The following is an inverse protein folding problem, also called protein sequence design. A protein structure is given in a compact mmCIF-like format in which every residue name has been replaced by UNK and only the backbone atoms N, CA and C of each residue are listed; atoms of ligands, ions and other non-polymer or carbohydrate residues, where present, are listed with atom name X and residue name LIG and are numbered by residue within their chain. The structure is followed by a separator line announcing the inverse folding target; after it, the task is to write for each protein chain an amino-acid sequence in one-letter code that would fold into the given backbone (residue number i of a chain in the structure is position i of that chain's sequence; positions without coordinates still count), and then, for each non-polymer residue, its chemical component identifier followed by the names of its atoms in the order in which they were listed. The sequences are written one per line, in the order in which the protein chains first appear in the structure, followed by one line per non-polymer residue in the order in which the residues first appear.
data_IF_645896469860
#
_entry.id   IF_645896469860
#
_cell.length_a   1.000
_cell.length_b   1.000
_cell.length_c   1.000
_cell.angle_alpha   90.00
_cell.angle_beta   90.00
_cell.angle_gamma   90.00
#
_symmetry.space_group_name_H-M   'P 1'
#
loop_
_entity.id
_entity.type
_entity.pdbx_description
1 polymer ?
#
# COMPACT_ATOMS: atom_id res chain seq x y z
N UNK A 1 10.81 -4.28 -18.86
CA UNK A 1 10.42 -3.09 -18.70
C UNK A 1 9.81 -2.89 -17.99
N UNK A 2 9.43 -1.79 -17.15
CA UNK A 2 8.49 -1.16 -16.71
C UNK A 2 7.04 -0.67 -17.16
N UNK A 3 5.82 -1.12 -15.85
CA UNK A 3 4.92 -0.57 -16.78
C UNK A 3 3.92 -0.03 -15.02
N UNK A 4 2.36 0.46 -15.95
CA UNK A 4 1.40 0.47 -14.19
C UNK A 4 1.12 -0.31 -14.34
N UNK A 5 1.03 -0.28 -12.99
CA UNK A 5 0.39 -1.54 -12.34
C UNK A 5 -0.65 -1.31 -11.26
N UNK A 6 -0.74 0.19 -11.05
CA UNK A 6 -2.03 0.66 -10.42
C UNK A 6 -1.83 2.11 -9.71
N UNK A 7 -3.07 2.25 -9.17
CA UNK A 7 -3.18 3.43 -8.48
C UNK A 7 -3.87 3.48 -6.79
N UNK A 8 -3.53 4.42 -6.23
CA UNK A 8 -4.57 4.83 -4.75
C UNK A 8 -4.30 5.76 -4.40
N UNK A 9 -4.97 5.84 -3.15
CA UNK A 9 -4.84 7.06 -2.12
C UNK A 9 -5.16 6.74 -1.20
N UNK A 10 -4.96 7.36 0.33
CA UNK A 10 -5.46 7.18 1.62
C UNK A 10 -5.47 8.66 2.07
N UNK A 11 -6.91 9.02 2.71
CA UNK A 11 -7.23 10.63 3.17
C UNK A 11 -7.42 10.21 4.55
N UNK A 12 -7.07 10.88 5.23
CA UNK A 12 -8.07 11.51 6.85
C UNK A 12 -8.26 12.82 7.19
N UNK A 13 -9.29 12.94 7.53
CA UNK A 13 -10.43 14.19 7.97
C UNK A 13 -10.52 14.33 9.02
N UNK A 14 -10.54 15.25 9.52
CA UNK A 14 -10.22 16.06 11.14
C UNK A 14 -11.64 16.23 11.31
N UNK A 15 -12.14 16.23 12.66
CA UNK A 15 -13.82 16.16 13.26
C UNK A 15 -14.64 15.53 12.42
N UNK A 16 -14.16 13.97 12.02
CA UNK A 16 -15.10 13.30 11.24
C UNK A 16 -15.71 12.31 12.30
N UNK A 17 -16.46 11.03 12.42
CA UNK A 17 -16.53 10.03 13.41
C UNK A 17 -15.35 9.38 13.14
N UNK A 18 -14.37 9.02 11.48
CA UNK A 18 -13.53 8.21 11.94
C UNK A 18 -12.14 8.98 11.67
N UNK A 19 -12.13 9.70 12.19
CA UNK A 19 -10.73 10.71 12.14
C UNK A 19 -9.35 9.95 12.31
N UNK A 20 -9.44 9.34 12.99
CA UNK A 20 -8.25 8.24 13.28
C UNK A 20 -7.87 6.94 11.87
N UNK A 21 -9.22 6.70 11.27
CA UNK A 21 -8.74 5.71 9.86
C UNK A 21 -8.95 6.12 8.32
N UNK A 22 -8.23 5.98 7.49
CA UNK A 22 -8.64 7.02 6.48
C UNK A 22 -9.55 6.56 5.75
N UNK A 23 -10.08 7.29 4.72
CA UNK A 23 -10.88 7.20 3.46
C UNK A 23 -9.54 6.40 2.55
N UNK A 24 -9.78 5.06 1.96
CA UNK A 24 -8.72 4.19 1.13
C UNK A 24 -9.59 4.08 0.15
N UNK A 25 -8.91 4.13 -1.45
CA UNK A 25 -9.50 4.22 -2.70
C UNK A 25 -8.25 3.06 -3.35
N UNK A 26 -8.11 2.27 -3.57
CA UNK A 26 -6.84 1.36 -4.35
C UNK A 26 -7.63 0.82 -5.64
N UNK A 27 -6.81 0.61 -6.85
CA UNK A 27 -7.18 0.57 -8.33
C UNK A 27 -6.15 -0.34 -9.46
N UNK A 28 -6.61 -1.01 -9.67
CA UNK A 28 -5.52 -1.39 -10.55
C UNK A 28 -5.10 -0.61 -11.86
N UNK A 29 -6.10 0.26 -12.46
CA UNK A 29 -6.50 1.28 -13.57
C UNK A 29 -5.61 2.42 -13.47
N UNK A 30 -5.27 2.40 -14.46
CA UNK A 30 -4.40 3.80 -14.47
C UNK A 30 -5.39 4.96 -14.32
N UNK A 31 -4.85 6.12 -13.46
CA UNK A 31 -5.78 7.13 -12.47
C UNK A 31 -6.27 7.92 -13.81
N UNK A 32 -5.48 8.41 -14.60
CA UNK A 32 -6.19 9.40 -16.09
C UNK A 32 -7.18 8.71 -16.96
N UNK A 33 -7.54 7.32 -16.63
CA UNK A 33 -8.62 6.35 -17.21
C UNK A 33 -9.68 6.61 -16.26
N UNK A 34 -9.56 6.80 -14.88
CA UNK A 34 -10.74 5.97 -13.89
C UNK A 34 -11.36 7.28 -13.63
N UNK A 35 -12.53 7.36 -14.30
CA UNK A 35 -13.79 8.99 -14.31
C UNK A 35 -14.33 8.49 -12.96
N UNK A 36 -14.63 7.57 -12.21
CA UNK A 36 -14.85 7.66 -11.31
C UNK A 36 -14.20 8.02 -10.14
N UNK A 37 -13.20 7.87 -9.91
CA UNK A 37 -11.48 8.21 -8.98
C UNK A 37 -11.47 10.01 -9.23
N UNK A 38 -11.98 10.46 -10.82
CA UNK A 38 -12.05 12.03 -11.06
C UNK A 38 -13.11 12.25 -10.66
N UNK A 39 -14.40 11.85 -10.60
CA UNK A 39 -15.61 12.11 -10.03
C UNK A 39 -15.41 12.23 -8.16
N UNK A 40 -14.59 11.32 -7.80
CA UNK A 40 -14.73 10.94 -6.27
C UNK A 40 -13.48 12.60 -6.09
N UNK A 41 -12.53 12.65 -6.43
CA UNK A 41 -11.39 13.84 -6.61
C UNK A 41 -12.34 15.34 -6.66
N UNK A 42 -13.07 15.51 -7.28
CA UNK A 42 -13.63 16.87 -7.02
C UNK A 42 -14.33 17.40 -6.64
N UNK A 43 -14.91 16.76 -5.31
CA UNK A 43 -15.56 16.64 -4.24
C UNK A 43 -14.97 16.01 -3.16
N UNK A 44 -13.46 15.83 -3.25
CA UNK A 44 -13.34 15.06 -1.86
C UNK A 44 -12.17 16.18 -0.94
N UNK A 45 -12.41 16.61 0.29
CA UNK A 45 -12.14 17.39 1.07
C UNK A 45 -11.12 16.42 1.97
N UNK A 46 -10.32 17.06 2.54
CA UNK A 46 -9.07 16.02 3.50
C UNK A 46 -7.92 16.92 4.06
N UNK A 47 -7.81 16.75 5.10
CA UNK A 47 -6.61 17.07 6.02
C UNK A 47 -5.40 16.28 5.90
N UNK A 48 -4.96 15.02 5.53
CA UNK A 48 -3.99 14.65 5.23
C UNK A 48 -4.28 13.38 4.01
N UNK A 49 -3.82 13.09 2.93
CA UNK A 49 -3.48 13.08 1.64
C UNK A 49 -1.96 11.97 1.70
N UNK A 50 -2.04 11.22 1.51
CA UNK A 50 -1.19 9.36 0.98
C UNK A 50 -1.24 9.19 -0.47
N UNK A 51 -1.14 8.99 -1.63
CA UNK A 51 -1.73 8.58 -2.99
C UNK A 51 0.08 8.41 -3.39
N UNK A 52 -0.16 7.08 -4.40
CA UNK A 52 0.70 6.47 -4.56
C UNK A 52 0.33 6.16 -6.66
N UNK A 53 0.99 6.05 -7.48
CA UNK A 53 1.02 5.41 -8.89
C UNK A 53 1.89 4.16 -8.67
N UNK A 54 1.91 2.93 -8.83
CA UNK A 54 2.50 1.59 -8.92
C UNK A 54 2.87 1.96 -10.46
N UNK A 55 4.26 1.46 -10.48
CA UNK A 55 4.65 0.55 -11.47
C UNK A 55 5.22 -0.97 -11.22
N UNK A 56 5.22 -2.16 -11.98
CA UNK A 56 5.90 -3.33 -11.72
C UNK A 56 6.78 -3.41 -12.97
N UNK A 57 7.91 -4.31 -12.20
CA UNK A 57 8.79 -5.09 -13.52
C UNK A 57 8.01 -5.59 -14.33
N UNK A 58 7.80 -5.69 -16.33
CA UNK A 58 7.31 -6.73 -17.00
C UNK A 58 8.39 -7.66 -17.05
N UNK A 59 8.10 -9.05 -17.24
CA UNK A 59 8.85 -10.02 -17.81
C UNK A 59 8.35 -10.49 -19.23
N UNK A 60 8.90 -9.60 -19.96
CA UNK A 60 8.80 -9.93 -21.39
C UNK A 60 9.25 -11.59 -22.45
N UNK A 61 9.73 -12.20 -21.54
CA UNK A 61 9.84 -13.79 -22.25
C UNK A 61 8.34 -14.26 -21.50
N UNK A 62 7.82 -13.90 -20.39
CA UNK A 62 6.81 -14.77 -19.90
C UNK A 62 5.38 -14.20 -20.13
N UNK A 63 5.74 -12.56 -21.08
CA UNK A 63 4.73 -11.54 -21.12
C UNK A 63 3.35 -11.19 -19.34
N UNK A 64 4.36 -11.10 -18.66
CA UNK A 64 3.62 -11.24 -17.23
C UNK A 64 3.97 -10.02 -16.57
N UNK A 65 2.58 -9.42 -16.23
CA UNK A 65 3.22 -8.65 -14.92
C UNK A 65 1.99 -9.04 -13.64
N UNK A 66 2.73 -9.04 -12.39
CA UNK A 66 2.15 -8.73 -11.39
C UNK A 66 0.92 -7.65 -11.03
N UNK A 67 0.10 -7.57 -11.88
CA UNK A 67 -0.76 -6.15 -11.15
C UNK A 67 -2.47 -7.23 -10.13
N UNK A 68 -2.21 -6.40 -9.25
CA UNK A 68 -2.80 -7.14 -8.04
C UNK A 68 -3.18 -5.58 -7.19
N UNK A 69 -3.90 -5.30 -6.85
CA UNK A 69 -4.89 -4.11 -6.06
C UNK A 69 -4.26 -4.40 -4.70
N UNK A 70 -4.09 -6.01 -4.07
CA UNK A 70 -3.27 -5.87 -2.82
C UNK A 70 -1.91 -5.63 -2.89
N UNK A 71 -1.02 -5.28 -3.89
CA UNK A 71 0.49 -4.43 -4.28
C UNK A 71 0.04 -3.18 -4.64
N UNK A 72 -1.13 -2.51 -4.33
CA UNK A 72 -0.79 -1.39 -4.72
C UNK A 72 -0.64 -0.32 -3.33
N UNK A 73 -0.06 -0.08 -3.41
CA UNK A 73 0.43 1.41 -1.86
C UNK A 73 -1.11 2.40 -1.59
N UNK A 74 -0.96 3.05 -0.86
CA UNK A 74 -0.37 2.88 0.25
C UNK A 74 -0.87 1.50 1.25
N UNK A 75 -0.08 0.81 1.86
CA UNK A 75 -0.03 -0.24 2.45
C UNK A 75 -0.93 0.05 4.28
N UNK A 76 -2.11 -0.39 4.18
CA UNK A 76 -2.49 -0.02 5.49
C UNK A 76 -3.25 -0.98 6.19
N UNK A 77 -3.33 -1.59 7.61
CA UNK A 77 -4.01 -2.80 7.87
C UNK A 77 -4.95 -2.43 8.63
N UNK A 78 -6.12 -3.36 8.63
CA UNK A 78 -7.12 -3.43 9.17
C UNK A 78 -7.15 -2.92 10.31
N UNK A 79 -7.51 -1.56 10.96
CA UNK A 79 -7.65 -1.18 12.49
C UNK A 79 -6.03 -0.37 12.47
N UNK A 80 -5.23 0.08 12.02
CA UNK A 80 -4.17 0.50 11.74
C UNK A 80 -4.37 2.17 11.17
N UNK A 81 -3.54 3.40 11.58
CA UNK A 81 -3.57 4.39 11.41
C UNK A 81 -2.44 4.78 10.46
N UNK A 82 -1.37 4.31 10.34
CA UNK A 82 -0.26 4.46 9.78
C UNK A 82 -0.11 3.87 8.18
N UNK A 83 -0.65 4.64 7.18
CA UNK A 83 0.02 3.92 6.12
C UNK A 83 1.14 4.51 5.70
N UNK A 84 1.87 3.56 4.32
CA UNK A 84 3.06 3.77 4.31
C UNK A 84 3.05 3.45 2.51
N UNK A 85 3.76 4.67 1.74
CA UNK A 85 3.75 4.36 0.03
C UNK A 85 5.28 3.95 0.10
N UNK A 86 5.77 3.10 -0.75
CA UNK A 86 7.33 2.85 -0.85
C UNK A 86 7.71 2.99 -2.15
N UNK A 87 8.85 3.58 -2.83
CA UNK A 87 9.68 3.67 -4.02
C UNK A 87 10.23 3.03 -4.06
N UNK A 88 10.81 2.44 -5.10
CA UNK A 88 12.13 1.37 -5.69
C UNK A 88 12.07 0.07 -4.32
N UNK A 89 12.44 -0.73 -5.71
CA UNK A 89 12.80 -1.94 -4.84
C UNK A 89 13.54 -2.35 -4.00
N UNK A 90 13.49 -3.77 -2.78
CA UNK A 90 14.33 -4.10 -1.97
C UNK A 90 15.22 -5.03 -2.89
N UNK A 91 16.45 -4.75 -2.91
CA UNK A 91 17.44 -5.73 -3.72
C UNK A 91 17.63 -6.82 -2.91
N UNK A 92 17.66 -7.94 -3.17
CA UNK A 92 17.56 -9.29 -3.17
C UNK A 92 16.28 -9.81 -2.08
N UNK A 93 15.46 -9.01 -2.16
CA UNK A 93 14.13 -9.36 -1.53
C UNK A 93 13.75 -11.15 -1.61
N UNK A 94 14.12 -11.68 -2.57
CA UNK A 94 13.76 -13.29 -2.00
C UNK A 94 14.64 -13.78 -1.55
N UNK A 95 15.60 -13.84 -1.28
CA UNK A 95 16.74 -13.74 -0.40
C UNK A 95 16.31 -13.90 1.04
N UNK A 96 15.65 -12.59 1.17
CA UNK A 96 16.11 -11.80 2.92
C UNK A 96 14.57 -11.77 3.56
N UNK A 97 13.84 -12.35 2.30
CA UNK A 97 12.10 -12.28 2.75
C UNK A 97 11.76 -13.32 4.38
N UNK A 98 12.30 -14.23 4.48
CA UNK A 98 12.09 -15.13 5.28
C UNK A 98 12.63 -14.33 6.73
N UNK A 99 13.70 -13.46 6.43
CA UNK A 99 14.49 -13.45 7.81
C UNK A 99 14.04 -11.96 7.99
N UNK A 100 13.04 -11.00 6.80
CA UNK A 100 12.16 -10.07 7.59
C UNK A 100 10.79 -10.39 8.13
N UNK A 101 10.41 -11.74 7.58
CA UNK A 101 9.31 -12.00 8.52
C UNK A 101 9.42 -12.53 9.36
N UNK A 102 10.66 -13.24 10.08
CA UNK A 102 10.40 -13.72 11.43
C UNK A 102 11.13 -12.50 12.21
N UNK A 103 11.38 -11.26 11.78
CA UNK A 103 11.32 -10.43 12.51
C UNK A 103 10.15 -9.85 12.81
N UNK A 104 8.87 -9.69 11.89
CA UNK A 104 7.82 -9.44 12.53
C UNK A 104 6.93 -9.90 13.53
N UNK A 105 6.36 -9.31 14.42
CA UNK A 105 5.36 -9.21 15.33
C UNK A 105 4.59 -10.67 14.70
N UNK A 106 4.24 -11.90 15.27
CA UNK A 106 3.31 -13.13 14.46
C UNK A 106 1.55 -12.24 14.27
N UNK A 107 1.36 -11.60 15.13
CA UNK A 107 -0.04 -10.82 15.21
C UNK A 107 0.22 -9.82 13.85
N UNK A 108 0.86 -9.37 13.48
CA UNK A 108 1.14 -8.66 12.28
C UNK A 108 1.17 -9.21 11.09
N UNK A 109 2.19 -10.40 11.05
CA UNK A 109 2.40 -10.88 9.67
C UNK A 109 0.82 -11.55 9.11
N UNK A 110 -0.30 -11.92 9.28
CA UNK A 110 -1.30 -12.12 9.66
C UNK A 110 -1.87 -11.54 8.48
N UNK A 111 -1.64 -10.14 8.37
CA UNK A 111 -2.23 -9.19 7.78
C UNK A 111 -1.53 -8.87 6.49
N UNK A 112 -0.36 -9.59 6.08
CA UNK A 112 0.37 -9.05 4.52
C UNK A 112 -0.42 -10.14 3.90
N UNK A 113 -1.06 -9.63 2.59
CA UNK A 113 -1.96 -10.29 1.63
C UNK A 113 -1.31 -10.30 0.16
N UNK A 114 -0.29 -9.41 0.15
CA UNK A 114 0.01 -9.06 -0.91
C UNK A 114 1.93 -10.27 -1.42
N UNK A 115 2.08 -9.82 -2.36
CA UNK A 115 3.43 -10.60 -2.71
C UNK A 115 4.62 -9.75 -2.86
N UNK A 116 4.17 -8.14 -2.55
CA UNK A 116 5.74 -7.10 -2.55
C UNK A 116 6.57 -7.14 -1.83
N UNK A 117 7.66 -6.62 -1.75
CA UNK A 117 8.72 -6.51 -0.88
C UNK A 117 8.36 -5.13 0.20
N UNK A 118 7.60 -4.48 0.13
CA UNK A 118 7.65 -3.14 0.39
C UNK A 118 5.90 -3.59 1.70
N UNK A 119 5.23 -4.66 1.33
CA UNK A 119 4.28 -4.69 2.23
C UNK A 119 4.60 -5.99 3.48
N UNK A 120 6.14 -6.38 3.12
CA UNK A 120 6.99 -7.03 4.27
C UNK A 120 7.18 -5.90 5.00
N UNK A 121 8.17 -5.25 3.96
CA UNK A 121 8.57 -3.67 4.73
C UNK A 121 7.77 -3.18 5.79
N UNK A 122 6.40 -3.07 5.39
CA UNK A 122 5.18 -2.31 6.03
C UNK A 122 5.46 -2.85 7.56
N UNK A 123 4.92 -4.42 7.16
CA UNK A 123 4.84 -5.29 8.09
C UNK A 123 6.18 -5.46 9.55
N UNK A 124 7.95 -5.41 9.40
CA UNK A 124 8.21 -5.22 9.54
C UNK A 124 8.49 -3.60 10.13
N UNK A 125 8.10 -2.58 9.44
CA UNK A 125 7.44 -1.36 10.57
C UNK A 125 6.67 -1.44 11.95
N UNK A 126 5.16 -1.97 11.13
CA UNK A 126 4.20 -1.94 11.99
C UNK A 126 4.97 -2.91 13.41
N UNK A 127 5.80 -3.89 13.42
CA UNK A 127 6.07 -4.46 14.60
C UNK A 127 7.07 -4.34 15.33
N UNK A 128 8.01 -3.20 14.31
CA UNK A 128 8.71 -2.27 15.94
C UNK A 128 7.76 -1.13 16.71
N UNK A 129 7.12 -1.16 16.27
CA UNK A 129 5.79 0.05 17.13
C UNK A 129 5.36 -1.00 18.71
N UNK A 130 5.30 -0.37 19.65
CA UNK A 130 5.04 -0.15 20.84
C UNK A 130 3.17 -0.41 20.58
N UNK A 131 2.62 0.33 20.14
CA UNK A 131 1.17 0.67 20.09
C UNK A 131 0.64 0.82 18.21
N UNK A 132 0.73 -0.08 17.31
CA UNK A 132 0.60 -0.02 15.52
C UNK A 132 -0.61 0.48 15.69
N UNK A 133 -1.72 0.21 16.27
CA UNK A 133 -3.51 0.92 16.05
C UNK A 133 -3.50 2.14 16.57
N UNK A 134 -2.64 2.73 17.59
CA UNK A 134 -2.35 3.98 18.08
C UNK A 134 -1.70 5.11 17.84
N UNK A 135 0.02 4.52 17.54
CA UNK A 135 0.76 5.29 17.19
C UNK A 135 0.00 5.76 15.72
#
# INVERSE_FOLDING_TARGET
MIQLAGFSLATWSKGTLSEDYPFIYKGIKPPFYDRNLASLCERHETNVLLCHIRASGYDSLNYEAVVNENNCHPFIFPGFRLAMAHNVGVNGFKEIRLDLLNRCKPEIVKYVEGSTDYEVVYALLMSQLDEPTKD
#
